data_IF_668748111303
#
_entry.id   IF_668748111303
#
_cell.length_a   1.000
_cell.length_b   1.000
_cell.length_c   1.000
_cell.angle_alpha   90.00
_cell.angle_beta   90.00
_cell.angle_gamma   90.00
#
_symmetry.space_group_name_H-M   'P 1'
#
loop_
_entity.id
_entity.type
_entity.pdbx_description
1 polymer ?
#
# COMPACT_ATOMS: atom_id res chain seq x y z
N UNK A 1 10.05 7.51 5.20
CA UNK A 1 11.64 7.42 5.35
C UNK A 1 12.11 5.91 4.34
N UNK A 2 12.57 6.38 3.33
CA UNK A 2 13.50 5.10 2.58
C UNK A 2 13.67 3.86 3.12
N UNK A 3 13.25 2.63 2.98
CA UNK A 3 14.45 1.48 2.83
C UNK A 3 14.12 0.50 1.55
N UNK A 4 15.53 0.21 1.60
CA UNK A 4 15.83 -0.65 0.60
C UNK A 4 15.51 -1.62 1.12
N UNK A 5 14.72 -2.29 -0.27
CA UNK A 5 14.24 -3.70 0.05
C UNK A 5 14.55 -4.18 -1.59
N UNK A 6 15.10 -5.74 -1.52
CA UNK A 6 15.60 -6.16 -2.76
C UNK A 6 14.18 -6.81 -3.04
N UNK A 7 12.95 -6.53 -3.41
CA UNK A 7 11.83 -6.99 -3.93
C UNK A 7 11.21 -6.07 -5.47
N UNK A 8 10.45 -7.30 -5.97
CA UNK A 8 10.10 -6.71 -7.15
C UNK A 8 8.45 -6.81 -7.40
N UNK A 9 7.67 -6.19 -8.28
CA UNK A 9 6.54 -6.58 -8.52
C UNK A 9 6.06 -7.51 -8.71
N UNK A 10 7.19 -8.74 -9.52
CA UNK A 10 6.97 -9.81 -9.91
C UNK A 10 7.04 -10.77 -8.51
N UNK A 11 7.41 -10.56 -7.71
CA UNK A 11 7.53 -11.01 -6.34
C UNK A 11 6.15 -11.53 -5.68
N UNK A 12 5.52 -10.34 -6.11
CA UNK A 12 3.69 -10.77 -6.11
C UNK A 12 3.15 -11.98 -6.54
N UNK A 13 2.46 -13.07 -5.84
CA UNK A 13 2.24 -14.71 -6.13
C UNK A 13 1.15 -14.90 -5.69
N UNK A 14 0.46 -13.97 -4.74
CA UNK A 14 -0.99 -14.07 -3.99
C UNK A 14 -2.24 -13.00 -4.85
N UNK A 15 -3.16 -13.94 -5.13
CA UNK A 15 -4.35 -13.27 -5.33
C UNK A 15 -5.05 -11.84 -4.94
N UNK A 16 -4.89 -10.98 -5.48
CA UNK A 16 -4.93 -9.47 -4.78
C UNK A 16 -6.39 -8.90 -5.20
N UNK A 17 -6.89 -7.81 -4.27
CA UNK A 17 -8.15 -7.34 -4.75
C UNK A 17 -8.07 -5.70 -5.13
N UNK A 18 -8.81 -5.05 -6.60
CA UNK A 18 -8.68 -3.91 -6.80
C UNK A 18 -9.50 -2.74 -6.08
N UNK A 19 -9.11 -1.99 -5.73
CA UNK A 19 -9.96 -0.74 -4.86
C UNK A 19 -11.21 -1.14 -5.14
N UNK A 20 -12.23 -1.32 -6.03
CA UNK A 20 -13.50 -1.50 -6.36
C UNK A 20 -13.67 -2.71 -5.59
N UNK A 21 -13.19 -4.17 -5.78
CA UNK A 21 -13.25 -5.18 -5.22
C UNK A 21 -13.55 -4.92 -3.53
N UNK A 22 -12.08 -4.02 -3.02
CA UNK A 22 -12.25 -3.81 -1.87
C UNK A 22 -13.08 -3.01 -0.93
N UNK A 23 -13.84 -1.99 -2.14
CA UNK A 23 -14.89 -1.35 -2.00
C UNK A 23 -16.40 -2.09 -1.64
N UNK A 24 -16.03 -2.93 -2.62
CA UNK A 24 -18.14 -3.76 -2.44
C UNK A 24 -17.79 -4.42 -0.87
N UNK A 25 -16.28 -5.49 -0.79
CA UNK A 25 -16.85 -6.65 0.07
C UNK A 25 -16.36 -5.63 1.68
N UNK A 26 -15.95 -4.44 1.63
CA UNK A 26 -15.25 -4.17 3.15
C UNK A 26 -16.08 -2.33 3.16
N UNK A 27 -16.63 -1.99 2.33
CA UNK A 27 -17.25 -0.47 2.24
C UNK A 27 -18.14 -0.03 3.27
N UNK A 28 -18.81 -0.94 3.96
CA UNK A 28 -19.47 -0.57 5.37
C UNK A 28 -18.81 -0.12 6.69
N UNK A 29 -17.48 -1.23 6.69
CA UNK A 29 -16.84 -1.52 7.48
C UNK A 29 -15.83 0.21 7.93
N UNK A 30 -15.51 0.89 6.57
CA UNK A 30 -14.59 1.75 6.28
C UNK A 30 -15.49 3.40 5.81
N UNK A 31 -16.56 3.29 5.65
CA UNK A 31 -17.39 3.82 4.96
C UNK A 31 -17.28 5.51 5.75
N UNK A 32 -17.29 5.83 7.04
CA UNK A 32 -16.39 6.96 7.37
C UNK A 32 -15.29 7.14 7.19
N UNK A 33 -14.54 5.91 7.40
CA UNK A 33 -12.81 6.89 6.91
C UNK A 33 -12.59 7.29 5.74
N UNK A 34 -13.35 6.73 4.47
CA UNK A 34 -13.28 6.72 3.35
C UNK A 34 -13.79 8.36 3.15
N UNK A 35 -15.29 8.90 3.61
CA UNK A 35 -16.12 9.81 3.37
C UNK A 35 -15.33 10.89 3.66
N UNK A 36 -14.62 11.12 5.29
CA UNK A 36 -14.04 11.89 5.41
C UNK A 36 -13.22 12.53 5.34
N UNK A 37 -11.79 11.48 5.03
CA UNK A 37 -10.67 11.95 4.46
C UNK A 37 -10.66 12.67 3.13
N UNK A 38 -9.89 13.80 2.86
CA UNK A 38 -10.00 14.92 1.72
C UNK A 38 -8.58 14.72 1.36
N UNK A 39 -8.02 14.30 0.58
CA UNK A 39 -6.58 14.19 -0.22
C UNK A 39 -6.30 15.63 -0.89
N UNK A 40 -5.22 16.44 -0.35
CA UNK A 40 -4.71 17.64 -0.67
C UNK A 40 -4.48 17.72 -2.42
N UNK A 41 -5.65 18.50 -2.75
CA UNK A 41 -5.51 18.28 -4.71
C UNK A 41 -4.62 18.85 -5.40
N UNK A 42 -4.08 20.13 -4.86
CA UNK A 42 -2.73 20.11 -5.29
C UNK A 42 -1.70 19.24 -5.07
N UNK A 43 -1.45 18.54 -4.30
CA UNK A 43 -0.62 17.40 -4.37
C UNK A 43 -1.12 16.06 -4.90
N UNK A 44 -2.21 15.71 -5.64
CA UNK A 44 -2.25 14.61 -6.28
C UNK A 44 -2.41 14.95 -7.47
N UNK A 45 -2.25 16.69 -7.95
CA UNK A 45 -2.06 17.40 -9.20
C UNK A 45 -0.87 16.87 -9.24
N UNK A 46 0.77 17.38 -8.59
CA UNK A 46 1.72 17.17 -9.16
C UNK A 46 2.16 15.68 -8.82
N UNK A 47 1.53 14.91 -8.10
CA UNK A 47 1.61 13.71 -8.45
C UNK A 47 1.63 13.28 -10.12
N UNK A 48 0.87 13.24 -10.47
CA UNK A 48 0.15 13.04 -11.86
C UNK A 48 1.02 13.70 -12.44
N UNK A 49 1.20 15.02 -12.58
CA UNK A 49 2.40 15.63 -13.25
C UNK A 49 3.50 15.04 -13.27
N UNK A 50 4.52 14.59 -12.26
CA UNK A 50 5.74 13.96 -12.19
C UNK A 50 5.60 13.25 -12.70
N UNK A 51 4.58 12.05 -12.38
CA UNK A 51 4.72 10.86 -13.32
C UNK A 51 4.51 10.78 -14.99
N UNK A 52 4.01 12.03 -15.35
CA UNK A 52 4.05 12.23 -16.62
C UNK A 52 5.31 12.43 -17.08
N UNK A 53 5.80 13.51 -16.62
CA UNK A 53 7.16 14.11 -17.01
C UNK A 53 8.10 13.14 -17.16
N UNK A 54 8.01 11.92 -16.49
CA UNK A 54 9.09 11.50 -16.12
C UNK A 54 8.82 9.48 -17.11
N UNK A 55 7.70 9.76 -17.93
CA UNK A 55 6.62 8.96 -18.50
C UNK A 55 7.25 8.07 -17.65
N UNK A 56 6.57 7.55 -16.67
CA UNK A 56 6.38 6.81 -15.21
C UNK A 56 5.15 6.08 -14.83
N UNK A 57 5.01 5.36 -13.99
CA UNK A 57 3.69 4.73 -14.02
C UNK A 57 3.65 4.31 -12.25
N UNK A 58 2.72 4.07 -11.82
CA UNK A 58 3.12 3.99 -10.19
C UNK A 58 2.43 2.81 -10.21
N UNK A 59 3.05 1.88 -9.33
CA UNK A 59 2.35 0.33 -8.50
C UNK A 59 2.20 0.42 -7.50
N UNK A 60 1.05 0.12 -6.86
CA UNK A 60 1.37 0.27 -4.80
C UNK A 60 0.55 -1.22 -4.94
N UNK A 61 1.08 -1.50 -4.06
CA UNK A 61 0.61 -2.83 -3.25
C UNK A 61 -0.03 -2.90 -1.92
N UNK A 62 -1.14 -2.59 -1.22
CA UNK A 62 -1.59 -2.35 0.00
C UNK A 62 -1.20 -4.25 0.97
N UNK A 63 -0.42 -4.33 1.79
CA UNK A 63 -0.25 -5.47 2.89
C UNK A 63 -1.61 -4.99 3.85
N UNK A 64 -2.56 -5.70 4.02
CA UNK A 64 -2.93 -5.83 5.29
C UNK A 64 -3.71 -6.55 5.41
N UNK A 65 -4.92 -6.56 6.32
CA UNK A 65 -6.13 -7.50 6.91
C UNK A 65 -7.57 -6.60 7.08
N UNK A 66 -8.55 -7.34 7.29
CA UNK A 66 -10.02 -6.78 7.71
C UNK A 66 -9.58 -7.07 9.53
N UNK A 67 -9.08 -7.64 9.70
CA UNK A 67 -9.15 -7.30 11.50
C UNK A 67 -8.17 -6.05 12.19
N UNK A 68 -7.62 -5.39 11.39
CA UNK A 68 -6.85 -4.10 11.44
C UNK A 68 -7.17 -2.80 11.23
N UNK A 69 -7.10 -2.26 12.74
CA UNK A 69 -7.89 -1.15 12.63
C UNK A 69 -7.23 0.20 11.85
N UNK A 70 -6.10 -0.31 11.78
CA UNK A 70 -5.36 0.76 11.18
C UNK A 70 -5.16 0.80 9.21
N UNK A 71 -5.66 -0.66 8.97
CA UNK A 71 -5.78 -0.79 7.90
C UNK A 71 -7.33 -0.24 7.63
N UNK A 72 -8.51 -0.14 8.53
CA UNK A 72 -9.51 0.22 8.18
C UNK A 72 -9.56 1.48 8.00
N UNK A 73 -8.98 2.24 8.71
CA UNK A 73 -8.16 4.11 8.47
C UNK A 73 -7.38 4.48 6.91
N UNK A 74 -6.28 3.54 7.00
CA UNK A 74 -5.34 3.98 5.58
C UNK A 74 -5.58 3.67 4.44
N UNK A 75 -6.16 2.17 4.47
CA UNK A 75 -6.45 0.95 3.19
C UNK A 75 -7.16 1.94 2.21
N UNK A 76 -8.71 2.57 2.88
CA UNK A 76 -9.47 3.85 2.38
C UNK A 76 -8.77 4.84 1.80
N UNK A 77 -8.17 5.26 2.70
CA UNK A 77 -7.23 6.72 2.71
C UNK A 77 -6.54 6.38 1.13
N UNK A 78 -5.73 5.55 0.57
CA UNK A 78 -5.17 5.59 -0.42
C UNK A 78 -6.15 5.42 -1.75
N UNK A 79 -7.02 4.47 -1.75
CA UNK A 79 -8.30 4.47 -2.36
C UNK A 79 -8.98 5.70 -2.59
N UNK A 80 -8.80 6.49 -1.94
CA UNK A 80 -9.57 7.22 -2.16
C UNK A 80 -8.73 8.69 -3.06
N UNK A 81 -7.52 8.95 -2.55
CA UNK A 81 -6.62 9.63 -2.98
C UNK A 81 -6.69 9.12 -5.03
N UNK A 82 -6.14 7.60 -4.95
CA UNK A 82 -6.00 7.32 -6.31
C UNK A 82 -7.35 7.32 -7.33
N UNK A 83 -8.74 7.25 -6.82
CA UNK A 83 -9.82 7.58 -7.20
C UNK A 83 -9.95 9.26 -7.56
N UNK A 84 -9.17 9.82 -6.95
CA UNK A 84 -9.46 11.58 -7.18
C UNK A 84 -8.21 11.99 -8.55
N UNK A 85 -7.22 11.11 -7.87
CA UNK A 85 -6.13 11.32 -9.09
C UNK A 85 -6.95 11.32 -10.82
N UNK A 86 -7.31 10.17 -11.21
CA UNK A 86 -8.55 10.16 -12.15
C UNK A 86 -7.20 9.89 -13.06
N UNK A 87 -6.31 9.16 -12.90
CA UNK A 87 -5.61 8.60 -14.00
C UNK A 87 -5.09 7.21 -14.12
N UNK A 88 -4.73 7.02 -15.00
CA UNK A 88 -4.39 4.72 -15.88
C UNK A 88 -2.66 5.20 -15.62
N UNK A 89 -2.37 6.09 -14.60
CA UNK A 89 -0.55 6.15 -14.39
C UNK A 89 -0.33 5.63 -13.24
N UNK A 90 -1.24 5.37 -12.26
CA UNK A 90 -1.38 4.88 -10.77
C UNK A 90 -2.30 3.67 -10.49
N UNK A 91 -1.52 2.67 -10.70
CA UNK A 91 -2.30 0.57 -10.08
C UNK A 91 -2.13 1.09 -8.73
N UNK A 92 -3.31 0.21 -8.33
CA UNK A 92 -3.14 -0.05 -6.31
C UNK A 92 -4.04 -1.68 -6.56
N UNK A 93 -3.34 -2.43 -5.99
CA UNK A 93 -4.27 -3.63 -5.14
C UNK A 93 -3.72 -4.01 -4.19
N UNK A 94 -4.40 -4.35 -3.58
CA UNK A 94 -4.98 -4.90 -1.89
C UNK A 94 -4.42 -6.53 -1.61
N UNK A 95 -3.53 -6.94 -0.83
CA UNK A 95 -3.24 -8.14 -0.62
C UNK A 95 -3.87 -8.62 0.87
N UNK A 96 -5.04 -8.84 1.29
CA UNK A 96 -5.44 -8.96 2.57
C UNK A 96 -5.36 -10.75 2.73
N UNK A 97 -5.75 -10.57 4.35
CA UNK A 97 -5.54 -12.02 5.07
C UNK A 97 -4.67 -12.26 5.77
N UNK A 98 -3.70 -11.14 6.13
CA UNK A 98 -2.46 -11.83 6.99
C UNK A 98 -2.88 -11.39 8.18
N UNK A 99 -2.20 -12.94 9.00
CA UNK A 99 -3.02 -13.03 10.42
C UNK A 99 -1.83 -13.20 11.17
N UNK A 100 -1.78 -12.38 12.68
CA UNK A 100 -1.20 -12.27 13.65
C UNK A 100 -0.34 -14.13 14.24
N UNK A 101 0.27 -14.34 14.01
CA UNK A 101 1.24 -15.77 15.15
C UNK A 101 1.57 -15.48 16.45
N UNK A 102 0.00 -15.74 17.68
CA UNK A 102 0.09 -14.97 18.89
C UNK A 102 1.03 -16.07 19.63
N UNK A 103 1.62 -17.29 19.02
CA UNK A 103 2.61 -18.07 19.85
C UNK A 103 3.83 -18.00 19.06
N UNK A 104 4.35 -16.59 18.52
CA UNK A 104 5.40 -16.21 17.92
C UNK A 104 6.67 -16.15 19.02
N UNK A 105 7.87 -16.74 19.00
CA UNK A 105 9.05 -16.55 19.85
C UNK A 105 9.90 -15.18 19.56
N UNK A 106 10.51 -14.64 20.14
CA UNK A 106 12.22 -13.70 20.17
C UNK A 106 12.82 -14.52 18.69
N UNK A 107 12.93 -13.77 17.77
CA UNK A 107 13.20 -14.20 16.41
C UNK A 107 12.81 -14.50 14.94
N UNK A 108 11.32 -15.02 15.67
CA UNK A 108 10.06 -15.32 15.01
C UNK A 108 9.57 -14.39 14.16
N UNK A 109 9.07 -14.77 12.75
CA UNK A 109 8.11 -13.67 12.26
C UNK A 109 6.59 -13.28 13.07
N UNK A 110 6.40 -11.88 13.23
CA UNK A 110 5.28 -11.69 13.43
C UNK A 110 4.09 -12.66 13.69
N UNK A 111 4.09 -12.80 11.84
CA UNK A 111 2.87 -13.47 10.76
C UNK A 111 3.04 -15.05 11.00
N UNK A 112 1.72 -15.24 10.84
CA UNK A 112 0.95 -16.80 11.10
C UNK A 112 1.43 -17.05 9.68
N UNK A 113 2.67 -18.56 9.53
CA UNK A 113 2.59 -18.88 7.90
C UNK A 113 2.08 -19.21 7.22
N UNK A 114 1.07 -20.07 7.86
CA UNK A 114 0.21 -20.93 7.02
C UNK A 114 -1.66 -20.05 7.18
N UNK A 115 -1.63 -18.96 8.04
CA UNK A 115 -2.61 -18.49 7.47
C UNK A 115 -2.68 -17.16 7.31
N UNK A 116 -1.54 -16.71 6.41
CA UNK A 116 -1.10 -15.54 5.87
C UNK A 116 -0.68 -15.86 4.62
N UNK A 117 -0.72 -15.10 3.63
CA UNK A 117 -0.70 -14.84 2.09
C UNK A 117 1.23 -14.85 2.02
N UNK A 118 1.94 -15.57 1.59
CA UNK A 118 3.53 -16.26 1.76
C UNK A 118 4.07 -14.77 1.58
N UNK A 119 3.45 -14.00 1.14
CA UNK A 119 4.35 -12.69 1.07
C UNK A 119 4.53 -11.84 2.41
N UNK A 120 3.55 -12.32 3.39
CA UNK A 120 3.55 -11.83 4.72
C UNK A 120 4.92 -12.28 5.55
N UNK A 121 5.36 -13.53 5.43
CA UNK A 121 6.39 -14.46 5.99
C UNK A 121 7.86 -14.25 5.14
N UNK A 122 7.84 -13.52 3.88
CA UNK A 122 8.65 -13.65 2.56
C UNK A 122 9.68 -12.75 3.23
N UNK A 123 11.07 -13.49 3.63
CA UNK A 123 11.80 -11.93 4.27
C UNK A 123 12.11 -10.99 3.26
N UNK A 124 12.33 -11.15 2.35
CA UNK A 124 12.38 -9.60 1.38
C UNK A 124 11.95 -8.37 1.46
N UNK A 125 10.17 -8.73 1.66
CA UNK A 125 8.90 -7.93 2.02
C UNK A 125 9.80 -7.07 3.62
N UNK A 126 9.85 -7.87 4.62
CA UNK A 126 10.12 -7.32 5.59
C UNK A 126 9.12 -6.59 6.20
N UNK A 127 8.26 -7.19 6.43
CA UNK A 127 6.79 -7.15 7.02
C UNK A 127 6.96 -6.92 8.07
N UNK A 128 6.63 -5.61 8.55
CA UNK A 128 7.02 -5.45 10.22
C UNK A 128 5.48 -5.32 10.93
N UNK A 129 4.90 -4.67 10.11
CA UNK A 129 3.53 -3.73 10.69
C UNK A 129 2.60 -4.24 9.50
N UNK A 130 1.18 -3.38 9.85
CA UNK A 130 0.27 -3.88 8.53
C UNK A 130 -0.55 -2.41 9.21
N UNK A 131 -1.27 -1.40 8.15
CA UNK A 131 -0.98 -2.17 6.74
C UNK A 131 0.37 -1.80 6.40
N UNK A 132 1.10 -1.92 5.44
CA UNK A 132 1.91 -1.42 4.65
C UNK A 132 1.88 -1.45 3.28
N UNK A 133 2.28 -0.33 2.31
CA UNK A 133 2.04 -0.06 1.07
C UNK A 133 3.84 0.00 0.33
N UNK A 134 3.73 -0.68 -0.47
CA UNK A 134 5.01 -0.84 -1.28
C UNK A 134 4.76 -0.57 -2.71
N UNK A 135 5.59 0.34 -3.49
CA UNK A 135 5.54 1.27 -4.31
C UNK A 135 6.86 0.72 -5.27
N UNK A 136 5.82 0.76 -6.55
CA UNK A 136 7.32 0.36 -7.68
C UNK A 136 7.27 0.98 -8.85
N UNK A 137 7.93 0.82 -9.43
CA UNK A 137 7.54 1.73 -10.82
C UNK A 137 7.44 0.78 -12.14
N UNK A 138 7.07 1.25 -13.21
CA UNK A 138 6.32 0.85 -14.54
C UNK A 138 6.82 -0.64 -14.79
N UNK A 139 7.96 -0.46 -14.31
CA UNK A 139 8.99 -1.47 -14.84
C UNK A 139 9.15 -2.80 -13.04
N UNK A 140 8.44 -1.92 -12.59
CA UNK A 140 8.54 -3.57 -10.99
C UNK A 140 9.41 -3.24 -10.35
N UNK A 141 9.99 -2.16 -10.49
CA UNK A 141 11.45 -1.91 -9.66
C UNK A 141 10.74 -1.45 -8.32
N UNK A 142 11.59 -1.44 -7.30
CA UNK A 142 10.86 -1.21 -5.90
C UNK A 142 11.46 0.67 -5.43
N UNK A 143 10.27 1.22 -5.53
CA UNK A 143 10.40 2.61 -4.96
C UNK A 143 10.74 3.16 -3.17
N UNK A 144 9.60 2.39 -2.78
CA UNK A 144 9.62 2.94 -1.26
C UNK A 144 8.96 2.04 -0.95
N UNK A 145 8.46 2.91 0.35
CA UNK A 145 7.17 2.26 1.15
C UNK A 145 6.50 2.70 2.24
N UNK A 146 5.24 3.02 2.80
CA UNK A 146 4.55 3.61 3.49
C UNK A 146 4.40 2.60 4.62
N UNK A 147 4.91 2.71 5.82
CA UNK A 147 5.10 1.45 6.74
C UNK A 147 3.63 1.99 8.01
N UNK A 148 2.42 1.37 8.09
CA UNK A 148 1.42 2.00 9.19
C UNK A 148 0.53 2.89 9.22
N UNK A 149 1.45 4.16 8.97
CA UNK A 149 0.74 5.40 8.80
C UNK A 149 1.87 6.40 7.74
N UNK A 150 1.33 7.19 7.14
CA UNK A 150 1.82 8.17 6.66
C UNK A 150 3.01 9.14 8.10
N UNK A 151 4.07 9.67 7.36
CA UNK A 151 4.30 10.32 7.86
C UNK A 151 4.17 11.76 7.93
N UNK A 152 3.01 12.50 6.78
CA UNK A 152 1.95 13.10 6.88
C UNK A 152 1.16 12.99 6.53
N UNK A 153 0.95 12.96 5.27
CA UNK A 153 -0.31 12.24 4.57
C UNK A 153 0.01 10.99 3.74
N UNK A 154 -0.81 10.40 2.98
CA UNK A 154 -0.58 9.50 2.55
C UNK A 154 -0.35 10.25 1.22
N UNK A 155 -1.00 11.38 0.83
CA UNK A 155 -0.49 12.03 -1.27
C UNK A 155 0.62 12.18 -0.63
N UNK A 156 1.17 12.98 0.19
CA UNK A 156 2.39 13.56 0.26
C UNK A 156 3.34 12.80 0.70
N UNK A 157 3.43 11.45 1.45
CA UNK A 157 4.07 10.44 1.01
C UNK A 157 4.88 10.24 -0.33
N UNK A 158 3.47 9.73 -0.62
CA UNK A 158 3.15 8.87 -1.87
C UNK A 158 4.25 10.48 -3.07
N UNK A 159 4.10 11.58 -2.88
CA UNK A 159 4.85 12.38 -3.64
C UNK A 159 6.60 12.29 -3.67
N UNK A 160 6.83 12.34 -2.10
CA UNK A 160 7.67 12.29 -1.59
C UNK A 160 8.82 10.82 -2.09
N UNK A 161 8.26 9.66 -1.88
CA UNK A 161 8.97 8.84 -2.31
C UNK A 161 8.84 8.65 -3.87
N UNK A 162 7.85 9.01 -4.88
CA UNK A 162 8.38 9.35 -6.55
C UNK A 162 9.52 10.26 -6.70
N UNK A 163 9.61 11.40 -5.75
CA UNK A 163 10.44 12.17 -6.32
C UNK A 163 11.80 12.14 -5.61
N UNK A 164 12.06 11.05 -4.81
CA UNK A 164 13.62 10.73 -4.40
C UNK A 164 13.66 9.53 -5.45
N UNK A 165 12.88 8.40 -5.42
CA UNK A 165 13.35 7.29 -6.43
C UNK A 165 13.31 7.43 -7.82
N UNK A 166 12.41 8.21 -8.53
CA UNK A 166 12.15 8.34 -10.29
C UNK A 166 13.33 9.49 -10.63
#
# INVERSE_FOLDING_TARGET
MKKDLDIKWTDLVSPTMSPDDYLREFGEKIKYNYKVYEPKADTLKEIKEFLKSKNEQLKIIAFGADWCPDCHKNVPRMIKLIKRMKTNDVELRILYGIMVNALHKPGETLWHKTRSPPEAVNPKFELEAIPTFYFFNKTGEYLGLIKEHPKETMEEDTLDIIKESL
#
